data_IF_589285670225
#
_entry.id   IF_589285670225
#
_cell.length_a   1.000
_cell.length_b   1.000
_cell.length_c   1.000
_cell.angle_alpha   90.00
_cell.angle_beta   90.00
_cell.angle_gamma   90.00
#
_symmetry.space_group_name_H-M   'P 1'
#
loop_
_entity.id
_entity.type
_entity.pdbx_description
1 polymer ?
#
# COMPACT_ATOMS: atom_id res chain seq x y z
N UNK A 1 -15.79 3.75 -9.43
CA UNK A 1 -14.30 3.03 -9.38
C UNK A 1 -13.64 4.29 -10.27
N UNK A 2 -13.05 5.02 -9.73
CA UNK A 2 -12.28 6.24 -10.00
C UNK A 2 -11.04 5.14 -11.22
N UNK A 3 -11.44 4.50 -11.75
CA UNK A 3 -10.24 3.85 -13.33
C UNK A 3 -9.16 4.26 -13.04
N UNK A 4 -7.93 4.36 -11.75
CA UNK A 4 -6.60 4.02 -11.65
C UNK A 4 -5.76 3.18 -12.03
N UNK A 5 -6.62 1.94 -12.59
CA UNK A 5 -5.70 0.89 -13.20
C UNK A 5 -6.50 -0.47 -12.23
N UNK A 6 -5.77 -1.69 -12.56
CA UNK A 6 -6.30 -3.00 -11.33
C UNK A 6 -5.10 -3.26 -11.32
N UNK A 7 -4.23 -3.19 -9.83
CA UNK A 7 -2.95 -3.98 -9.66
C UNK A 7 -3.19 -5.47 -8.90
N UNK A 8 -3.94 -5.85 -8.88
CA UNK A 8 -4.82 -6.84 -8.40
C UNK A 8 -3.44 -7.82 -9.88
N UNK A 9 -3.83 -7.85 -10.92
CA UNK A 9 -3.14 -8.44 -12.36
C UNK A 9 -1.26 -8.65 -11.50
N UNK A 10 -0.94 -8.14 -11.27
CA UNK A 10 0.43 -8.31 -10.99
C UNK A 10 0.93 -9.14 -9.20
N UNK A 11 -0.62 -9.88 -9.07
CA UNK A 11 0.02 -10.74 -7.79
C UNK A 11 -0.11 -12.28 -8.14
N UNK A 12 0.92 -12.94 -7.07
CA UNK A 12 1.09 -14.31 -7.60
C UNK A 12 0.27 -15.11 -6.52
N UNK A 13 0.72 -16.57 -7.00
CA UNK A 13 -0.43 -17.31 -5.83
C UNK A 13 0.79 -17.73 -4.37
N UNK A 14 0.22 -17.57 -3.24
CA UNK A 14 1.12 -17.60 -2.19
C UNK A 14 1.42 -16.67 -1.49
N UNK A 15 0.66 -15.51 -2.23
CA UNK A 15 2.01 -14.13 -1.63
C UNK A 15 0.44 -13.33 -0.39
N UNK A 16 1.44 -13.28 0.64
CA UNK A 16 0.92 -12.12 1.79
C UNK A 16 0.62 -10.55 0.64
N UNK A 17 -0.54 -10.48 0.66
CA UNK A 17 -0.69 -8.86 0.19
C UNK A 17 -1.51 -8.32 1.21
N UNK A 18 -1.23 -6.75 1.33
CA UNK A 18 -1.64 -5.39 1.69
C UNK A 18 -1.94 -4.68 0.88
N UNK A 19 -3.28 -4.15 0.73
CA UNK A 19 -4.47 -3.77 0.06
C UNK A 19 -4.58 -2.32 0.90
N UNK A 20 -3.72 -0.82 0.69
CA UNK A 20 -4.22 0.44 0.99
C UNK A 20 -5.19 0.83 0.66
N UNK A 21 -6.44 1.42 1.57
CA UNK A 21 -7.54 1.82 1.20
C UNK A 21 -8.37 0.89 0.74
N UNK A 22 -8.85 -0.48 1.06
CA UNK A 22 -9.41 -1.07 0.45
C UNK A 22 -10.70 -0.89 0.53
N UNK A 23 -11.26 0.16 1.15
CA UNK A 23 -12.61 0.14 1.28
C UNK A 23 -13.29 -0.71 1.02
N UNK A 24 -14.38 -0.98 0.01
CA UNK A 24 -15.40 -2.34 0.58
C UNK A 24 -14.93 -3.54 0.16
N UNK A 25 -13.66 -3.56 -0.38
CA UNK A 25 -13.11 -4.70 -0.03
C UNK A 25 -12.63 -5.47 -1.51
N UNK A 26 -12.88 -4.76 -2.33
CA UNK A 26 -12.78 -5.22 -3.90
C UNK A 26 -11.70 -5.52 -4.21
N UNK A 27 -10.60 -4.74 -4.25
CA UNK A 27 -9.26 -5.24 -4.70
C UNK A 27 -8.87 -6.83 -3.71
N UNK A 28 -9.08 -6.33 -2.07
CA UNK A 28 -9.12 -7.66 -1.45
C UNK A 28 -9.25 -8.78 -1.75
N UNK A 29 -10.73 -8.95 -2.84
CA UNK A 29 -11.79 -10.68 -2.93
C UNK A 29 -10.76 -10.48 -4.35
N UNK A 30 -10.57 -9.38 -4.95
CA UNK A 30 -10.08 -10.29 -6.36
C UNK A 30 -8.90 -10.72 -6.23
N UNK A 31 -7.62 -10.50 -5.22
CA UNK A 31 -6.43 -10.74 -4.68
C UNK A 31 -6.66 -11.97 -4.13
N UNK A 32 -7.63 -12.05 -2.99
CA UNK A 32 -8.14 -13.45 -2.42
C UNK A 32 -8.14 -14.75 -3.53
N UNK A 33 -8.48 -14.59 -4.43
CA UNK A 33 -8.53 -15.36 -5.85
C UNK A 33 -7.12 -15.74 -6.52
N UNK A 34 -6.69 -14.72 -6.37
CA UNK A 34 -5.15 -14.79 -7.44
C UNK A 34 -4.70 -15.49 -6.17
N UNK A 35 -4.43 -14.86 -4.96
CA UNK A 35 -3.14 -15.67 -4.11
C UNK A 35 -3.50 -17.12 -3.38
N UNK A 36 -4.95 -17.50 -3.60
CA UNK A 36 -4.94 -18.67 -3.48
C UNK A 36 -5.44 -18.99 -1.91
N UNK A 37 -5.68 -20.74 -1.89
CA UNK A 37 -5.90 -20.66 -0.34
C UNK A 37 -4.75 -20.75 0.63
N UNK A 38 -3.49 -20.77 -0.01
CA UNK A 38 -2.11 -20.35 0.55
C UNK A 38 -1.56 -19.25 0.96
N UNK A 39 -1.91 -18.42 0.26
CA UNK A 39 -1.87 -16.88 0.08
C UNK A 39 -2.87 -16.22 1.36
N UNK A 40 -2.57 -15.14 1.89
CA UNK A 40 -2.99 -13.86 2.68
C UNK A 40 -3.70 -12.69 2.49
N UNK A 41 -4.91 -11.70 2.44
CA UNK A 41 -5.17 -10.39 1.88
C UNK A 41 -5.57 -9.48 2.85
N UNK A 42 -4.48 -8.70 3.51
CA UNK A 42 -5.30 -8.03 4.57
C UNK A 42 -5.19 -6.49 3.67
N UNK A 43 -6.68 -5.88 3.89
CA UNK A 43 -7.29 -4.61 3.54
C UNK A 43 -7.25 -3.61 4.24
N UNK A 44 -6.89 -2.49 4.65
CA UNK A 44 -6.27 -1.12 5.49
C UNK A 44 -7.46 0.20 4.96
N UNK A 45 -8.38 0.13 6.16
CA UNK A 45 -9.26 1.67 5.56
C UNK A 45 -9.28 2.02 6.84
N UNK A 46 -9.70 3.55 6.93
CA UNK A 46 -10.22 4.33 8.22
C UNK A 46 -11.30 4.68 8.00
N UNK A 47 -12.10 4.28 6.84
CA UNK A 47 -13.61 4.28 7.10
C UNK A 47 -14.28 3.33 7.89
N UNK A 48 -15.31 3.79 9.04
CA UNK A 48 -15.98 2.61 9.56
C UNK A 48 -16.85 2.13 8.53
N UNK A 49 -17.55 2.56 7.75
CA UNK A 49 -18.86 1.94 6.97
C UNK A 49 -18.07 1.31 5.83
N UNK A 50 -16.83 1.74 5.21
CA UNK A 50 -16.29 0.96 4.21
C UNK A 50 -16.08 -0.26 5.06
N UNK A 51 -15.23 -0.31 5.98
CA UNK A 51 -15.05 -1.17 6.40
C UNK A 51 -16.11 -2.48 6.94
N UNK A 52 -17.27 -2.02 7.50
CA UNK A 52 -18.64 -3.01 7.80
C UNK A 52 -18.76 -3.50 6.54
N UNK A 53 -18.72 -2.93 5.80
CA UNK A 53 -19.64 -3.85 4.02
C UNK A 53 -18.33 -4.67 3.77
N UNK A 54 -17.14 -4.72 3.46
CA UNK A 54 -16.10 -4.97 3.53
C UNK A 54 -16.24 -6.41 4.35
N UNK A 55 -16.51 -6.23 5.75
CA UNK A 55 -16.40 -7.31 6.47
C UNK A 55 -17.63 -7.97 6.03
N UNK A 56 -18.88 -7.68 6.13
CA UNK A 56 -19.70 -8.15 5.50
C UNK A 56 -19.79 -9.26 4.90
N UNK A 57 -18.93 -8.77 3.32
CA UNK A 57 -18.80 -9.16 2.18
C UNK A 57 -18.21 -10.56 2.43
N UNK A 58 -16.82 -10.60 3.41
CA UNK A 58 -15.97 -11.60 3.13
C UNK A 58 -16.48 -12.25 3.56
N UNK A 59 -16.68 -13.31 4.44
CA UNK A 59 -17.68 -14.55 4.28
C UNK A 59 -18.71 -15.45 3.27
N UNK A 60 -19.01 -14.29 2.81
CA UNK A 60 -19.95 -14.57 1.14
C UNK A 60 -18.83 -14.80 0.24
N UNK A 61 -17.63 -14.20 0.50
CA UNK A 61 -17.04 -14.31 -0.63
C UNK A 61 -15.83 -14.93 -0.47
N UNK A 62 -15.80 -15.88 0.50
CA UNK A 62 -15.08 -17.14 1.37
C UNK A 62 -15.66 -18.17 0.83
N UNK A 63 -17.43 -18.12 1.02
CA UNK A 63 -17.93 -19.36 0.28
C UNK A 63 -18.06 -19.28 -0.90
N UNK A 64 -17.84 -18.47 -1.64
CA UNK A 64 -17.76 -18.87 -3.05
C UNK A 64 -16.59 -19.21 -3.61
N UNK A 65 -15.39 -18.65 -2.96
CA UNK A 65 -14.19 -18.79 -3.68
C UNK A 65 -13.58 -20.25 -2.67
N UNK A 66 -14.21 -20.75 -1.84
CA UNK A 66 -13.89 -22.04 -1.29
C UNK A 66 -12.59 -21.74 0.09
N UNK A 67 -12.39 -20.35 -0.17
CA UNK A 67 -11.50 -20.38 1.35
C UNK A 67 -11.45 -18.97 1.65
N UNK A 68 -11.44 -18.84 3.27
CA UNK A 68 -11.09 -17.46 4.13
C UNK A 68 -10.07 -16.96 4.08
N UNK A 69 -9.21 -16.04 3.46
CA UNK A 69 -7.65 -15.35 3.58
C UNK A 69 -7.93 -14.25 3.56
N UNK A 70 -9.03 -13.35 4.04
CA UNK A 70 -9.05 -11.74 3.71
C UNK A 70 -9.84 -11.30 4.70
N UNK A 71 -8.94 -10.69 5.71
CA UNK A 71 -9.09 -9.91 6.85
C UNK A 71 -8.91 -8.15 6.80
N UNK A 72 -9.74 -7.50 7.58
CA UNK A 72 -9.49 -6.33 7.07
C UNK A 72 -9.28 -5.40 8.77
N UNK A 73 -8.58 -4.30 8.59
CA UNK A 73 -7.93 -3.66 9.61
C UNK A 73 -8.51 -2.19 9.55
N UNK A 74 -8.73 -1.27 10.40
CA UNK A 74 -8.80 -0.51 10.87
C UNK A 74 -7.55 0.25 10.86
N UNK A 75 -7.24 1.22 10.40
CA UNK A 75 -5.95 2.29 10.45
C UNK A 75 -5.99 3.41 9.16
N UNK A 76 -5.04 3.91 9.07
CA UNK A 76 -4.21 5.23 8.41
C UNK A 76 -3.01 4.33 7.42
N UNK A 77 -3.30 4.42 6.55
CA UNK A 77 -1.99 4.19 5.28
C UNK A 77 -0.91 4.66 5.22
N UNK A 78 -0.77 5.88 5.98
CA UNK A 78 0.76 6.56 6.21
C UNK A 78 1.04 5.95 7.50
N UNK A 79 -0.11 5.35 8.55
CA UNK A 79 0.86 4.74 9.75
C UNK A 79 0.12 3.66 9.91
N UNK A 80 0.60 2.71 9.45
CA UNK A 80 0.30 1.26 9.58
C UNK A 80 1.06 0.52 10.59
N UNK A 81 1.53 0.93 11.47
CA UNK A 81 1.99 0.48 13.03
C UNK A 81 0.78 0.84 14.05
N UNK A 82 -0.23 1.79 13.82
CA UNK A 82 -0.99 1.87 14.81
C UNK A 82 -2.60 1.20 14.59
N UNK A 83 -2.45 0.43 14.91
CA UNK A 83 -4.21 -0.26 15.23
C UNK A 83 -5.18 0.64 15.47
N UNK A 84 -6.09 1.47 15.33
CA UNK A 84 -7.29 2.13 15.82
C UNK A 84 -7.70 1.26 16.57
N UNK A 85 -8.51 0.15 16.16
CA UNK A 85 -9.76 -0.91 17.02
C UNK A 85 -8.56 -0.63 18.37
N UNK A 86 -7.44 -0.98 18.57
CA UNK A 86 -6.87 -1.45 19.60
C UNK A 86 -6.43 0.17 20.38
N UNK A 87 -6.46 1.09 19.76
CA UNK A 87 -6.29 2.57 20.43
C UNK A 87 -7.33 2.67 20.73
N UNK A 88 -9.30 2.55 19.89
CA UNK A 88 -10.13 3.02 20.58
C UNK A 88 -10.84 1.98 22.28
N UNK A 89 -10.19 1.04 21.66
CA UNK A 89 -10.59 -0.05 22.57
C UNK A 89 -9.88 0.14 23.94
N UNK A 90 -8.07 1.47 24.28
CA UNK A 90 -8.01 0.96 25.60
C UNK A 90 -8.39 2.58 25.86
N UNK A 91 -8.41 3.50 24.93
CA UNK A 91 -9.28 5.04 25.47
C UNK A 91 -10.69 5.05 25.87
N UNK A 92 -11.49 3.78 25.64
CA UNK A 92 -12.68 3.71 26.01
C UNK A 92 -12.87 3.41 27.72
N UNK A 93 -11.90 3.01 28.30
CA UNK A 93 -11.38 2.54 29.60
C UNK A 93 -11.16 3.81 30.85
N UNK A 94 -11.36 5.24 30.07
CA UNK A 94 -10.73 6.03 31.28
C UNK A 94 -11.03 7.23 30.65
N UNK A 95 -11.26 8.70 31.09
CA UNK A 95 -10.78 9.66 30.12
C UNK A 95 -9.05 10.27 30.43
N UNK A 96 -8.99 10.22 29.12
CA UNK A 96 -7.11 10.51 28.99
C UNK A 96 -7.00 11.64 28.97
N UNK A 97 -6.51 12.23 29.13
CA UNK A 97 -5.73 13.81 28.29
C UNK A 97 -5.06 13.68 26.81
N UNK A 98 -4.84 14.37 26.09
CA UNK A 98 -4.02 14.01 24.82
C UNK A 98 -2.81 13.31 24.76
N UNK A 99 -2.02 14.10 25.94
CA UNK A 99 -0.68 13.28 26.09
C UNK A 99 -0.84 12.65 26.46
N UNK A 100 -1.50 11.47 27.34
CA UNK A 100 -1.76 10.19 27.52
C UNK A 100 -2.21 9.01 26.34
N UNK A 101 -3.26 9.64 25.39
CA UNK A 101 -3.26 9.30 24.28
C UNK A 101 -2.53 8.89 23.14
N UNK A 102 -1.45 10.02 23.21
CA UNK A 102 -0.81 9.95 22.28
C UNK A 102 0.70 9.01 23.20
N UNK A 103 0.65 8.75 24.59
CA UNK A 103 1.52 7.41 24.65
C UNK A 103 0.95 6.20 24.70
N UNK A 104 -0.08 6.18 24.37
CA UNK A 104 -0.55 5.08 24.54
C UNK A 104 -0.45 4.45 23.17
N UNK A 105 -0.78 5.61 21.91
CA UNK A 105 0.04 5.40 20.56
C UNK A 105 1.20 4.50 20.09
N UNK A 106 1.69 5.42 20.68
CA UNK A 106 3.57 4.82 20.40
C UNK A 106 3.83 3.76 20.90
N UNK A 107 2.79 3.64 22.45
CA UNK A 107 3.16 2.17 23.02
C UNK A 107 2.55 1.13 22.04
N UNK A 108 1.26 1.32 21.35
CA UNK A 108 0.52 0.24 20.26
C UNK A 108 1.53 0.47 19.20
N UNK A 109 2.37 1.58 18.53
CA UNK A 109 3.19 1.11 17.49
C UNK A 109 4.40 0.40 17.73
N UNK A 110 5.04 0.88 19.07
CA UNK A 110 6.02 -0.13 19.45
C UNK A 110 5.82 -1.74 19.50
N UNK A 111 4.98 -1.78 20.46
CA UNK A 111 4.50 -3.19 20.94
C UNK A 111 3.52 -4.27 20.20
N UNK A 112 2.50 -3.71 19.46
CA UNK A 112 1.32 -4.59 19.07
C UNK A 112 1.33 -3.66 17.70
N UNK A 113 1.84 -3.63 16.48
CA UNK A 113 2.22 -3.10 15.64
C UNK A 113 0.64 -3.39 14.74
N UNK A 114 -0.25 -2.89 13.87
CA UNK A 114 -1.42 -3.13 13.24
C UNK A 114 -0.54 -4.07 11.76
N UNK A 115 0.60 -3.66 10.85
CA UNK A 115 1.11 -4.44 9.98
C UNK A 115 2.58 -4.67 10.51
N UNK A 116 2.93 -5.62 10.73
CA UNK A 116 4.33 -5.89 11.07
C UNK A 116 5.73 -5.64 9.81
N UNK A 117 7.13 -4.94 10.58
CA UNK A 117 7.75 -5.36 9.90
C UNK A 117 8.10 -6.20 9.04
N UNK A 118 8.63 -6.18 7.76
CA UNK A 118 8.62 -7.28 7.16
C UNK A 118 7.89 -8.49 6.92
N UNK A 119 6.80 -8.19 6.54
CA UNK A 119 5.45 -9.23 6.97
C UNK A 119 4.86 -9.74 5.47
N UNK A 120 4.73 -8.59 5.02
CA UNK A 120 4.00 -8.92 3.54
C UNK A 120 4.84 -9.00 2.47
N UNK A 121 4.52 -9.69 1.58
CA UNK A 121 5.29 -10.19 0.13
C UNK A 121 5.00 -8.64 -1.16
N UNK A 122 3.80 -8.20 -0.81
CA UNK A 122 3.43 -7.05 -2.03
C UNK A 122 1.91 -6.14 -1.23
N UNK A 123 2.42 -5.03 -1.65
CA UNK A 123 1.14 -3.77 -0.89
C UNK A 123 1.08 -3.24 -2.43
N UNK A 124 -0.75 -3.47 -2.35
CA UNK A 124 -1.35 -2.91 -3.50
C UNK A 124 -2.05 -1.82 -2.95
N UNK A 125 -1.94 -0.38 -4.19
CA UNK A 125 -3.41 0.47 -3.46
C UNK A 125 -3.77 0.92 -5.29
N UNK A 126 -4.67 1.60 -4.73
CA UNK A 126 -5.73 1.89 -6.02
C UNK A 126 -6.37 3.34 -6.09
N UNK A 127 -5.71 4.58 -6.34
CA UNK A 127 -6.68 5.88 -6.21
C UNK A 127 -6.36 6.29 -4.76
N UNK A 128 -5.34 5.91 -4.14
CA UNK A 128 -5.17 6.57 -2.42
C UNK A 128 -4.62 7.38 -1.47
N UNK A 129 -3.26 7.17 -2.52
CA UNK A 129 -2.06 7.71 -1.66
C UNK A 129 -2.40 9.45 -2.10
N UNK A 130 -3.03 9.49 -2.77
CA UNK A 130 -3.12 11.01 -3.52
C UNK A 130 -4.40 11.55 -2.05
N UNK A 131 -5.28 10.99 -1.41
CA UNK A 131 -5.66 11.24 -0.12
C UNK A 131 -5.03 11.68 1.13
N UNK A 132 -3.57 10.93 1.10
CA UNK A 132 -2.84 11.12 2.31
C UNK A 132 -2.14 12.87 1.77
N UNK A 133 -2.37 13.67 2.83
CA UNK A 133 -1.43 15.36 2.94
C UNK A 133 -0.25 14.86 2.43
N UNK A 134 0.02 16.22 1.56
CA UNK A 134 1.36 16.33 1.84
C UNK A 134 2.82 16.24 2.75
N UNK A 135 2.33 16.76 3.76
CA UNK A 135 3.44 16.75 4.87
C UNK A 135 3.40 15.10 5.79
N UNK A 136 2.48 14.07 5.14
CA UNK A 136 2.60 12.70 5.64
C UNK A 136 3.26 11.36 4.42
N UNK A 137 3.11 12.15 3.36
CA UNK A 137 3.78 11.57 2.31
C UNK A 137 5.01 10.64 2.22
N UNK A 138 5.68 11.34 3.14
CA UNK A 138 7.46 11.06 3.17
C UNK A 138 7.13 9.76 3.94
N UNK A 139 6.26 10.00 5.05
CA UNK A 139 5.87 8.78 6.31
C UNK A 139 5.32 7.61 5.41
N UNK A 140 4.08 8.00 4.77
CA UNK A 140 3.56 6.76 4.29
C UNK A 140 4.46 6.11 3.13
N UNK A 141 5.38 6.52 2.68
CA UNK A 141 6.58 5.15 1.31
C UNK A 141 7.31 4.72 2.17
N UNK A 142 7.67 5.58 3.43
CA UNK A 142 8.40 4.57 4.35
C UNK A 142 7.25 3.22 5.35
N UNK A 143 6.53 3.67 5.53
CA UNK A 143 5.82 2.80 6.01
C UNK A 143 5.40 1.26 5.21
N UNK A 144 5.36 1.62 3.59
CA UNK A 144 5.17 1.03 2.47
C UNK A 144 6.49 0.06 2.30
N UNK A 145 8.01 0.84 2.53
CA UNK A 145 9.38 0.23 2.91
C UNK A 145 9.03 -0.67 3.77
N UNK A 146 8.90 0.09 5.48
CA UNK A 146 9.28 -1.33 6.58
C UNK A 146 8.37 -2.32 6.36
N UNK A 147 6.63 -2.28 5.99
CA UNK A 147 6.13 -3.82 5.68
C UNK A 147 6.46 -4.59 4.93
N UNK A 148 7.00 -4.25 3.76
CA UNK A 148 7.37 -5.28 3.17
C UNK A 148 8.75 -6.00 3.23
N UNK A 149 8.54 -7.18 3.12
CA UNK A 149 9.29 -8.21 3.20
C UNK A 149 11.00 -7.85 2.24
N UNK A 150 12.27 -7.77 2.75
CA UNK A 150 13.88 -7.93 1.78
C UNK A 150 13.00 -8.82 0.24
N UNK A 151 12.89 -8.22 -0.91
CA UNK A 151 12.86 -8.86 -2.40
C UNK A 151 11.21 -8.39 -2.56
N UNK A 152 10.41 -8.28 -1.46
CA UNK A 152 9.19 -7.75 -1.73
C UNK A 152 8.36 -6.55 -2.78
N UNK A 153 7.12 -6.03 -2.84
CA UNK A 153 7.20 -4.96 -4.24
C UNK A 153 5.70 -4.04 -3.25
N UNK A 154 5.93 -3.05 -3.92
CA UNK A 154 4.52 -2.13 -4.21
C UNK A 154 4.37 -2.05 -5.16
N UNK A 155 3.08 -1.91 -5.88
CA UNK A 155 2.26 -2.33 -6.92
C UNK A 155 1.31 -1.12 -6.60
N UNK A 156 1.66 0.21 -7.06
CA UNK A 156 0.60 1.44 -6.85
C UNK A 156 -0.08 1.85 -8.20
N UNK A 157 -1.72 2.50 -8.48
CA UNK A 157 -2.00 2.51 -9.15
C UNK A 157 -2.59 4.03 -8.31
N UNK A 158 -2.32 4.80 -9.22
CA UNK A 158 -2.86 6.25 -8.83
C UNK A 158 -2.57 7.10 -9.94
N UNK A 159 -3.27 8.49 -9.62
CA UNK A 159 -3.37 9.91 -10.05
C UNK A 159 -1.90 10.78 -10.11
N UNK A 160 -1.44 10.70 -10.92
CA UNK A 160 0.04 11.75 -11.21
C UNK A 160 -0.35 12.99 -12.06
N UNK A 161 0.35 13.99 -11.60
CA UNK A 161 0.52 15.08 -12.52
C UNK A 161 1.16 15.76 -13.21
N UNK A 162 0.96 16.42 -14.79
CA UNK A 162 2.44 16.69 -15.56
C UNK A 162 3.06 17.63 -14.80
N UNK A 163 2.54 18.98 -14.01
CA UNK A 163 3.34 19.45 -13.18
C UNK A 163 3.14 19.55 -12.22
N UNK A 164 3.64 20.05 -11.20
CA UNK A 164 2.93 20.44 -9.10
C UNK A 164 2.11 21.02 -9.71
N UNK A 165 1.03 20.45 -8.89
CA UNK A 165 -0.40 21.13 -8.37
C UNK A 165 -0.49 22.36 -7.18
N UNK A 166 -0.18 23.64 -7.39
CA UNK A 166 -1.02 24.54 -6.94
C UNK A 166 -1.38 24.60 -5.53
N UNK A 167 -0.72 25.28 -4.46
CA UNK A 167 -1.52 25.57 -3.34
C UNK A 167 -2.87 25.56 -3.18
N UNK A 168 -3.48 26.43 -4.22
CA UNK A 168 -5.20 26.82 -4.24
C UNK A 168 -5.73 25.56 -4.67
N UNK A 169 -5.07 24.63 -5.66
CA UNK A 169 -5.71 23.26 -5.64
C UNK A 169 -5.34 22.27 -5.28
N UNK A 170 -4.27 22.53 -4.30
CA UNK A 170 -3.97 21.36 -3.15
C UNK A 170 -5.24 21.65 -2.03
N UNK A 171 -5.73 22.91 -1.71
CA UNK A 171 -6.75 23.07 -0.75
C UNK A 171 -8.37 22.76 -1.51
N UNK A 172 -8.53 22.32 -2.37
CA UNK A 172 -10.20 22.12 -3.06
C UNK A 172 -10.67 21.23 -2.79
N UNK A 173 -11.65 20.96 -1.46
CA UNK A 173 -12.45 19.70 -1.32
C UNK A 173 -13.35 19.23 -2.56
N UNK A 174 -13.07 19.64 -3.63
CA UNK A 174 -13.97 18.53 -5.19
C UNK A 174 -12.47 18.03 -5.55
N UNK A 175 -11.32 18.50 -5.59
CA UNK A 175 -10.43 18.09 -6.07
C UNK A 175 -9.38 16.90 -5.30
N UNK A 176 -9.91 17.57 -3.89
CA UNK A 176 -9.36 16.10 -2.85
C UNK A 176 -10.23 15.29 -2.95
N UNK A 177 -11.43 15.52 -3.19
CA UNK A 177 -11.95 13.92 -3.38
C UNK A 177 -11.82 13.28 -4.67
N UNK A 178 -11.39 13.97 -5.76
CA UNK A 178 -11.06 13.23 -7.34
C UNK A 178 -9.83 12.93 -7.25
N UNK A 179 -9.08 13.02 -6.12
CA UNK A 179 -7.00 12.24 -6.17
C UNK A 179 -6.73 13.78 -6.74
N UNK A 180 -6.39 14.69 -6.92
CA UNK A 180 -5.94 15.52 -7.80
C UNK A 180 -5.29 16.70 -7.00
N UNK A 181 -5.55 17.07 -5.95
CA UNK A 181 -5.01 18.27 -4.70
C UNK A 181 -4.14 17.26 -3.89
N UNK A 182 -4.14 15.99 -4.10
CA UNK A 182 -2.62 15.29 -3.16
C UNK A 182 -1.88 14.92 -4.42
N UNK A 183 -2.57 14.86 -5.87
CA UNK A 183 -1.16 14.23 -6.90
C UNK A 183 0.03 15.31 -7.08
N UNK A 184 0.95 13.79 -6.84
CA UNK A 184 2.50 14.35 -7.57
C UNK A 184 2.66 14.34 -8.50
N UNK A 185 3.64 15.35 -9.02
CA UNK A 185 4.12 15.31 -10.32
C UNK A 185 5.25 13.93 -10.59
N UNK A 186 4.57 13.45 -11.84
CA UNK A 186 5.18 12.30 -12.34
C UNK A 186 6.84 11.87 -11.69
N UNK A 187 7.33 12.65 -11.92
CA UNK A 187 8.57 12.19 -11.69
C UNK A 187 8.91 12.55 -10.20
N UNK A 188 8.34 13.06 -9.46
CA UNK A 188 7.95 12.89 -7.86
C UNK A 188 7.52 12.00 -7.18
N UNK A 189 6.35 11.10 -7.96
CA UNK A 189 6.21 10.51 -7.47
C UNK A 189 6.70 9.02 -7.82
N UNK A 190 7.62 9.16 -8.86
CA UNK A 190 8.76 7.77 -8.69
C UNK A 190 9.65 7.98 -7.96
N UNK A 191 10.56 9.17 -7.96
CA UNK A 191 11.23 9.82 -7.09
C UNK A 191 10.92 9.37 -5.55
N UNK A 192 9.65 9.66 -4.92
CA UNK A 192 9.37 9.25 -3.57
C UNK A 192 9.46 7.74 -3.39
N UNK A 193 9.98 6.69 -4.09
CA UNK A 193 9.72 5.26 -3.98
C UNK A 193 11.62 5.17 -3.59
N UNK A 194 12.09 5.74 -4.99
CA UNK A 194 13.55 5.47 -4.31
C UNK A 194 14.43 6.62 -3.22
N UNK A 195 13.55 7.56 -3.10
CA UNK A 195 13.55 7.99 -1.81
C UNK A 195 13.65 7.76 -0.02
N UNK A 196 12.49 6.32 -0.54
CA UNK A 196 12.06 5.44 0.99
C UNK A 196 13.30 4.17 0.67
N UNK A 197 13.90 4.15 -0.25
CA UNK A 197 14.97 3.07 -0.33
C UNK A 197 14.68 1.73 -1.39
N UNK A 198 13.42 2.09 -2.41
CA UNK A 198 13.22 1.08 -3.13
C UNK A 198 14.00 1.12 -4.31
N UNK A 199 14.24 -0.37 -4.91
CA UNK A 199 15.25 -0.16 -6.08
C UNK A 199 14.77 -1.63 -6.76
N UNK A 200 14.38 -1.86 -8.13
CA UNK A 200 14.44 -0.82 -8.67
C UNK A 200 12.75 -0.35 -8.69
N UNK A 201 12.58 1.08 -9.21
CA UNK A 201 11.29 1.64 -9.92
C UNK A 201 10.84 1.62 -11.28
N UNK A 202 10.28 0.55 -11.67
CA UNK A 202 9.48 0.59 -13.40
C UNK A 202 8.20 1.05 -13.14
N UNK A 203 7.62 2.05 -13.85
CA UNK A 203 6.38 2.08 -14.56
C UNK A 203 5.97 0.81 -15.22
N UNK A 204 4.91 0.45 -14.70
CA UNK A 204 3.82 -0.92 -15.35
C UNK A 204 3.12 -0.17 -16.43
N UNK A 205 2.53 0.75 -16.34
CA UNK A 205 1.35 1.31 -16.94
C UNK A 205 1.16 2.70 -16.99
N UNK A 206 0.98 3.27 -17.77
CA UNK A 206 0.86 5.03 -17.83
C UNK A 206 0.06 5.08 -18.86
N UNK A 207 -0.95 5.41 -18.77
CA UNK A 207 -2.29 6.41 -19.41
C UNK A 207 -1.71 7.15 -20.34
N UNK A 208 -1.82 7.25 -21.84
CA UNK A 208 -1.98 7.99 -22.35
C UNK A 208 -3.02 8.97 -22.47
N UNK A 209 -4.09 9.04 -22.37
CA UNK A 209 -5.49 9.42 -21.75
C UNK A 209 -5.06 10.34 -21.00
N UNK A 210 -5.37 11.94 -21.37
CA UNK A 210 -5.69 12.87 -20.15
C UNK A 210 -7.06 12.00 -19.46
N UNK A 211 -6.73 12.02 -17.79
CA UNK A 211 -7.90 11.50 -17.38
C UNK A 211 -9.18 12.91 -17.10
N UNK A 212 -8.34 14.14 -16.30
CA UNK A 212 -8.72 15.19 -16.15
C UNK A 212 -7.71 16.32 -16.79
N UNK A 213 -8.08 17.54 -16.70
CA UNK A 213 -7.19 19.07 -17.02
C UNK A 213 -7.80 19.80 -16.01
N UNK A 214 -7.01 20.56 -15.06
CA UNK A 214 -7.22 21.61 -14.54
C UNK A 214 -6.02 22.16 -14.18
N UNK A 215 -6.19 23.55 -13.90
CA UNK A 215 -5.57 24.40 -13.66
C UNK A 215 -3.95 24.27 -14.71
N UNK A 216 -4.37 24.01 -15.89
CA UNK A 216 -3.10 23.61 -16.97
C UNK A 216 -2.50 22.36 -16.93
N UNK A 217 -2.70 21.50 -15.94
CA UNK A 217 -2.22 20.58 -15.60
C UNK A 217 -2.96 19.42 -16.58
N UNK A 218 -2.48 18.40 -16.91
CA UNK A 218 -2.85 17.01 -17.24
C UNK A 218 -3.06 15.60 -16.22
N UNK A 219 -3.66 15.27 -15.82
CA UNK A 219 -3.56 14.24 -14.72
C UNK A 219 -3.90 12.82 -15.88
N UNK A 220 -3.16 11.81 -14.98
CA UNK A 220 -3.34 10.45 -16.08
C UNK A 220 -2.82 9.56 -14.73
N UNK A 221 -3.34 8.42 -15.23
CA UNK A 221 -3.16 7.25 -13.99
C UNK A 221 -1.83 6.72 -14.80
N UNK A 222 -1.38 6.55 -13.58
CA UNK A 222 -0.06 5.37 -13.65
C UNK A 222 0.41 4.33 -12.28
N UNK A 223 0.09 3.08 -12.80
CA UNK A 223 1.02 2.23 -11.84
C UNK A 223 2.63 1.79 -12.12
N UNK A 224 3.01 1.69 -10.54
CA UNK A 224 3.98 1.89 -11.00
C UNK A 224 4.79 0.70 -9.88
N UNK A 225 5.59 -0.58 -10.11
CA UNK A 225 6.14 -1.37 -9.67
C UNK A 225 7.38 -1.09 -8.68
N UNK A 226 7.43 -1.09 -7.57
CA UNK A 226 9.34 -0.54 -6.67
C UNK A 226 8.95 -1.54 -6.03
N UNK A 227 10.12 -1.90 -5.85
CA UNK A 227 10.82 -3.09 -4.72
C UNK A 227 12.00 -2.90 -3.70
N UNK A 228 11.31 -3.93 -2.97
CA UNK A 228 12.50 -3.36 -1.50
C UNK A 228 13.62 -4.72 -2.08
N UNK A 229 14.51 -3.71 -2.13
CA UNK A 229 15.98 -4.75 -2.37
C UNK A 229 16.04 -6.23 -1.27
N UNK A 230 15.80 -7.24 -2.14
CA UNK A 230 16.68 -8.35 -0.85
C UNK A 230 17.87 -8.71 0.07
N UNK A 231 17.70 -8.83 0.95
CA UNK A 231 19.19 -8.94 1.84
C UNK A 231 20.07 -9.65 0.86
N UNK A 232 21.20 -9.22 1.13
CA UNK A 232 22.23 -9.75 0.57
C UNK A 232 22.00 -11.45 0.21
N UNK A 233 21.82 -11.90 -1.16
CA UNK A 233 22.43 -13.07 -1.75
C UNK A 233 23.73 -12.91 -1.45
N UNK A 234 23.93 -13.98 -0.26
CA UNK A 234 25.15 -13.95 -0.27
C UNK A 234 25.27 -15.20 -1.59
N UNK A 235 26.01 -15.05 -2.48
CA UNK A 235 26.64 -15.03 -4.29
C UNK A 235 27.50 -16.57 -3.14
N UNK A 236 26.74 -17.41 -3.25
CA UNK A 236 27.41 -19.09 -2.79
C UNK A 236 28.71 -18.60 -3.49
N UNK A 237 29.97 -18.85 -4.06
CA UNK A 237 31.06 -18.37 -4.76
C UNK A 237 30.60 -20.29 -5.49
N UNK A 238 30.30 -20.01 -6.71
CA UNK A 238 30.26 -21.44 -7.68
C UNK A 238 31.38 -22.00 -7.11
N UNK A 239 31.54 -23.64 -6.75
CA UNK A 239 32.61 -23.91 -6.54
C UNK A 239 33.71 -24.10 -7.68
N UNK A 240 34.99 -23.20 -7.82
CA UNK A 240 36.06 -23.47 -8.87
C UNK A 240 35.82 -24.47 -8.19
N UNK A 241 35.64 -25.72 -9.71
CA UNK A 241 36.36 -26.97 -9.98
C UNK A 241 37.84 -27.04 -8.74
N UNK A 242 37.84 -27.78 -8.53
CA UNK A 242 39.27 -28.02 -7.81
C UNK A 242 39.99 -28.72 -9.16
N UNK A 243 41.45 -28.58 -9.09
CA UNK A 243 42.25 -29.50 -10.51
C UNK A 243 42.40 -30.81 -10.51
N UNK A 244 41.66 -31.67 -9.16
CA UNK A 244 41.66 -32.71 -9.28
C UNK A 244 40.39 -33.44 -9.66
N UNK A 245 39.32 -32.88 -9.98
CA UNK A 245 38.59 -33.63 -11.18
C UNK A 245 38.77 -33.74 -12.42
N UNK A 246 39.33 -34.62 -13.03
CA UNK A 246 39.90 -34.78 -14.47
C UNK A 246 38.22 -34.75 -15.32
N UNK A 247 38.23 -33.59 -15.99
CA UNK A 247 37.24 -33.39 -17.10
C UNK A 247 37.82 -32.63 -17.90
N UNK A 248 38.23 -33.53 -18.74
CA UNK A 248 38.80 -33.15 -19.98
C UNK A 248 37.66 -33.35 -21.35
#
# INVERSE_FOLDING_TARGET
>A
DYGCGDPSQYLRAGETVLDLGSGTGKICFIASQVVGPKGCVIGVDLTDEMLEIARRNAPIVAKNVGHANVEFRKGRIQDLALDFELLDAELKNGSHTELEAETIAERLRAQTPMIDSSSVDVVVSNCVLNLVASSEKRHLFSELFRVLKPGGRAVISDIVGSDDVPVDLQNDPELWSGCISGALREDRFLRAFTEAGFEPVRILRREEKVWQHVGGIDFRSMTVEARKPGGDVVLKPEACCTPESGCC
#
